data_IF_884095238257
#
_entry.id   IF_884095238257
#
_cell.length_a   1.000
_cell.length_b   1.000
_cell.length_c   1.000
_cell.angle_alpha   90.00
_cell.angle_beta   90.00
_cell.angle_gamma   90.00
#
_symmetry.space_group_name_H-M   'P 1'
#
loop_
_entity.id
_entity.type
_entity.pdbx_description
1 polymer ?
#
# COMPACT_ATOMS: atom_id res chain seq x y z
N UNK A 1 20.59 22.78 0.78
CA UNK A 1 21.32 21.53 0.95
C UNK A 1 20.34 20.35 0.95
N UNK A 2 21.10 19.64 -0.36
CA UNK A 2 20.49 18.14 -0.56
C UNK A 2 21.06 17.76 0.35
N UNK A 3 19.83 16.61 1.13
CA UNK A 3 20.33 15.49 2.25
C UNK A 3 20.75 15.02 1.65
N UNK A 4 22.02 14.20 2.30
CA UNK A 4 22.64 13.05 2.09
C UNK A 4 22.58 11.94 3.08
N UNK A 5 22.10 11.11 2.89
CA UNK A 5 22.22 9.67 3.71
C UNK A 5 22.58 8.78 3.08
N UNK A 6 23.76 8.04 3.88
CA UNK A 6 24.50 6.43 3.27
C UNK A 6 23.99 5.46 2.90
N UNK A 7 23.86 4.78 1.95
CA UNK A 7 23.09 3.55 2.12
C UNK A 7 24.59 2.58 2.23
N UNK A 8 24.44 1.54 3.37
CA UNK A 8 26.17 0.66 3.28
C UNK A 8 25.09 -0.44 2.97
N UNK A 9 25.80 -2.08 1.63
CA UNK A 9 24.53 -2.83 1.32
C UNK A 9 25.99 -3.92 1.61
N UNK A 10 25.71 -5.04 2.02
CA UNK A 10 26.08 -6.15 2.26
C UNK A 10 25.15 -7.57 1.62
N UNK A 11 25.63 -8.10 0.44
CA UNK A 11 25.16 -9.04 -0.16
C UNK A 11 26.21 -10.47 0.46
N UNK A 12 25.15 -11.90 0.78
CA UNK A 12 25.59 -13.11 0.91
C UNK A 12 26.88 -13.09 1.89
N UNK A 13 27.22 -12.05 2.50
CA UNK A 13 28.54 -11.61 3.48
C UNK A 13 29.69 -11.18 2.89
N UNK A 14 29.25 -10.94 1.76
CA UNK A 14 30.57 -10.10 0.63
C UNK A 14 30.65 -8.94 1.06
N UNK A 15 31.55 -8.21 0.45
CA UNK A 15 32.22 -7.11 1.32
C UNK A 15 30.94 -5.75 1.04
N UNK A 16 31.17 -5.18 1.65
CA UNK A 16 30.24 -4.19 1.88
C UNK A 16 30.65 -2.74 1.03
N UNK A 17 29.64 -2.55 0.21
CA UNK A 17 29.11 -1.41 -0.88
C UNK A 17 28.60 -0.40 -0.32
N UNK A 18 28.84 0.85 0.40
CA UNK A 18 28.76 2.35 0.23
C UNK A 18 28.19 3.01 -1.16
N UNK A 19 27.00 3.82 -0.79
CA UNK A 19 26.83 4.93 -1.77
C UNK A 19 25.91 6.05 -1.12
N UNK A 20 26.08 6.97 -1.41
CA UNK A 20 25.29 8.49 -0.88
C UNK A 20 23.91 8.04 -1.74
N UNK A 21 22.74 8.09 -0.98
CA UNK A 21 21.29 8.64 -1.27
C UNK A 21 21.44 10.12 -1.34
N UNK A 22 20.80 10.74 -2.95
CA UNK A 22 20.88 11.88 -2.81
C UNK A 22 19.73 12.41 -2.95
N UNK A 23 19.42 13.44 -2.50
CA UNK A 23 18.00 14.21 -1.81
C UNK A 23 17.55 15.15 -3.14
N UNK A 24 17.53 14.50 -4.39
CA UNK A 24 17.34 15.18 -5.50
C UNK A 24 15.91 14.35 -5.65
N UNK A 25 15.52 13.13 -5.13
CA UNK A 25 14.33 12.12 -6.20
C UNK A 25 13.61 11.76 -4.51
N UNK A 26 12.50 11.93 -4.39
CA UNK A 26 11.79 11.43 -3.21
C UNK A 26 11.64 9.72 -3.25
N UNK A 27 11.63 9.38 -4.01
CA UNK A 27 11.82 7.77 -3.72
C UNK A 27 12.77 7.51 -4.53
N UNK A 28 13.65 6.33 -4.06
CA UNK A 28 14.73 5.64 -4.53
C UNK A 28 14.83 3.93 -4.17
N UNK A 29 15.05 3.44 -5.51
CA UNK A 29 14.69 2.00 -5.66
C UNK A 29 16.81 1.22 -6.00
N UNK A 30 17.04 0.43 -5.10
CA UNK A 30 18.20 -0.29 -5.55
C UNK A 30 18.01 -2.01 -5.76
N UNK A 31 18.12 -2.25 -6.90
CA UNK A 31 17.90 -3.78 -7.41
C UNK A 31 19.36 -4.44 -7.85
N UNK A 32 18.65 -5.81 -6.82
CA UNK A 32 19.81 -6.27 -6.99
C UNK A 32 19.49 -8.23 -7.86
N UNK A 33 20.23 -8.35 -9.53
CA UNK A 33 20.06 -9.35 -9.65
C UNK A 33 20.77 -10.66 -9.27
N UNK A 34 21.05 -11.08 -8.45
CA UNK A 34 21.46 -12.06 -8.12
C UNK A 34 20.96 -13.18 -6.83
N UNK A 35 21.36 -14.60 -6.82
CA UNK A 35 20.44 -15.24 -6.07
C UNK A 35 21.25 -14.73 -4.53
N UNK A 36 19.99 -14.16 -3.56
CA UNK A 36 20.09 -13.67 -2.19
C UNK A 36 19.68 -14.56 -1.15
N UNK A 37 20.73 -14.69 -0.19
CA UNK A 37 20.41 -15.73 0.74
C UNK A 37 20.48 -14.80 2.42
N UNK A 38 21.38 -13.96 1.85
CA UNK A 38 21.44 -12.96 3.33
C UNK A 38 22.16 -11.34 2.65
N UNK A 39 20.99 -10.09 3.14
CA UNK A 39 20.81 -9.09 2.72
C UNK A 39 21.30 -7.91 4.38
N UNK A 40 22.52 -7.44 4.30
CA UNK A 40 22.32 -6.65 5.32
C UNK A 40 22.25 -5.00 5.00
N UNK A 41 21.61 -3.74 4.93
CA UNK A 41 21.64 -2.97 5.22
C UNK A 41 21.82 -2.07 6.31
N UNK A 42 23.10 -0.39 6.37
CA UNK A 42 23.17 -0.12 7.28
C UNK A 42 23.02 1.42 6.81
N UNK A 43 22.20 2.02 7.11
CA UNK A 43 21.55 3.50 7.14
C UNK A 43 22.49 4.15 7.77
N UNK A 44 23.02 4.91 7.26
CA UNK A 44 23.60 6.47 8.29
C UNK A 44 23.36 7.78 7.58
N UNK A 45 22.63 8.60 8.84
CA UNK A 45 21.99 9.93 8.73
C UNK A 45 23.42 10.72 8.39
N UNK A 46 24.03 11.18 7.34
CA UNK A 46 25.35 12.00 7.83
C UNK A 46 24.64 13.74 8.23
N UNK A 47 23.66 13.85 7.49
CA UNK A 47 22.88 15.78 7.74
C UNK A 47 22.66 15.51 9.51
N UNK A 48 22.23 14.58 10.18
CA UNK A 48 21.30 14.76 11.66
C UNK A 48 20.26 15.36 11.64
N UNK A 49 19.42 15.93 10.84
CA UNK A 49 18.43 16.87 10.22
C UNK A 49 17.42 16.34 10.19
N UNK A 50 17.41 15.33 9.27
CA UNK A 50 16.26 14.93 8.45
C UNK A 50 15.74 13.28 8.42
N UNK A 51 14.62 13.03 8.93
CA UNK A 51 14.49 11.50 8.72
C UNK A 51 14.68 10.83 7.09
N UNK A 52 15.41 9.62 7.33
CA UNK A 52 15.44 8.77 6.14
C UNK A 52 14.66 7.95 6.32
N UNK A 53 13.47 7.42 5.14
CA UNK A 53 12.62 6.66 5.42
C UNK A 53 12.91 5.31 4.15
N UNK A 54 12.64 4.43 5.36
CA UNK A 54 13.18 3.02 4.45
C UNK A 54 11.51 2.35 4.39
N UNK A 55 10.99 2.29 2.78
CA UNK A 55 9.64 1.78 2.78
C UNK A 55 9.88 0.20 2.57
N UNK A 56 10.89 0.00 2.42
CA UNK A 56 10.78 -1.79 2.51
C UNK A 56 11.53 -2.83 1.65
N UNK A 57 12.05 -4.03 1.48
CA UNK A 57 12.42 -4.59 0.83
C UNK A 57 11.67 -5.80 -0.02
N UNK A 58 11.72 -6.02 -1.57
CA UNK A 58 10.71 -7.31 -1.97
C UNK A 58 12.15 -8.28 -1.92
N UNK A 59 11.69 -9.81 -2.62
CA UNK A 59 12.72 -10.82 -2.68
C UNK A 59 11.36 -11.29 -3.75
N UNK A 60 11.91 -11.42 -4.37
CA UNK A 60 11.45 -12.00 -5.84
C UNK A 60 12.33 -12.81 -6.77
N UNK A 61 11.16 -13.99 -7.52
CA UNK A 61 11.40 -14.45 -8.34
C UNK A 61 11.44 -13.77 -9.71
N UNK A 62 12.43 -14.33 -10.64
CA UNK A 62 12.42 -13.84 -12.10
C UNK A 62 10.96 -14.27 -12.84
N UNK A 63 10.57 -15.35 -12.33
CA UNK A 63 9.01 -14.83 -13.09
C UNK A 63 7.73 -15.46 -11.51
N UNK A 64 6.47 -15.39 -11.88
CA UNK A 64 5.49 -15.94 -10.96
C UNK A 64 4.59 -14.50 -10.73
N UNK A 65 3.75 -14.63 -9.91
CA UNK A 65 2.67 -13.40 -9.48
C UNK A 65 3.46 -13.72 -8.25
N UNK A 66 3.21 -11.72 -8.17
CA UNK A 66 3.89 -11.31 -6.99
C UNK A 66 2.70 -10.19 -6.16
N UNK A 67 2.09 -10.63 -5.05
CA UNK A 67 1.09 -10.35 -4.16
C UNK A 67 1.22 -9.57 -3.30
N UNK A 68 1.12 -8.08 -3.10
CA UNK A 68 1.65 -7.37 -2.39
C UNK A 68 0.58 -6.87 -1.07
N UNK A 69 0.25 -7.32 -0.06
CA UNK A 69 -0.64 -6.87 0.84
C UNK A 69 -0.50 -5.38 1.55
N UNK A 70 -1.23 -4.62 0.94
CA UNK A 70 -1.16 -3.05 2.03
C UNK A 70 -2.65 -3.11 2.59
N UNK A 71 -3.38 -3.88 3.32
CA UNK A 71 -4.45 -4.10 4.54
C UNK A 71 -3.81 -3.09 5.60
N UNK A 72 -4.52 -1.84 5.98
CA UNK A 72 -4.58 -1.10 7.10
C UNK A 72 -6.20 -1.52 7.54
N UNK A 73 -6.10 -1.87 8.86
CA UNK A 73 -6.97 -2.23 9.82
C UNK A 73 -8.06 -0.87 10.30
N UNK A 74 -9.09 -0.71 10.12
CA UNK A 74 -9.87 0.51 10.78
C UNK A 74 -10.34 1.36 9.65
N UNK A 75 -9.53 0.85 8.13
CA UNK A 75 -9.46 2.02 7.46
C UNK A 75 -10.80 1.47 6.59
N UNK A 76 -11.39 2.48 5.86
CA UNK A 76 -12.51 2.49 4.78
C UNK A 76 -11.81 2.97 3.47
N UNK A 77 -11.11 2.83 3.25
CA UNK A 77 -10.44 3.53 1.85
C UNK A 77 -10.21 4.68 1.06
N UNK A 78 -11.71 5.49 2.32
CA UNK A 78 -11.42 6.47 1.48
C UNK A 78 -10.07 7.39 1.96
N UNK A 79 -9.17 7.44 3.39
CA UNK A 79 -8.10 7.95 3.54
C UNK A 79 -7.11 7.73 2.25
N UNK A 80 -7.49 6.68 0.96
CA UNK A 80 -6.42 6.80 0.29
C UNK A 80 -6.23 8.00 -0.49
N UNK A 81 -7.03 8.93 -0.97
CA UNK A 81 -7.24 10.19 -1.38
C UNK A 81 -6.34 11.24 -0.86
N UNK A 82 -5.79 10.38 0.28
CA UNK A 82 -5.04 11.51 1.16
C UNK A 82 -3.25 11.44 0.72
N UNK A 83 -2.95 10.31 -0.01
CA UNK A 83 -1.36 10.19 0.00
C UNK A 83 -1.46 10.81 -1.73
N UNK A 84 -0.24 11.73 -1.43
CA UNK A 84 0.03 12.70 -2.56
C UNK A 84 0.29 11.80 -3.92
N UNK A 85 -0.31 12.63 -4.69
CA UNK A 85 -0.75 11.63 -6.37
C UNK A 85 0.63 11.73 -6.66
N UNK A 86 1.86 12.49 -6.81
CA UNK A 86 2.79 12.22 -6.91
C UNK A 86 3.68 11.20 -6.50
N UNK A 87 3.56 11.17 -5.01
CA UNK A 87 4.02 9.77 -4.68
C UNK A 87 3.49 8.61 -4.88
N UNK A 88 2.85 8.65 -5.09
CA UNK A 88 1.78 7.34 -5.97
C UNK A 88 1.94 6.87 -7.19
N UNK A 89 2.08 7.83 -8.21
CA UNK A 89 2.63 7.67 -9.38
C UNK A 89 4.47 7.61 -9.33
N UNK A 90 5.52 7.94 -8.61
CA UNK A 90 6.32 7.45 -8.32
C UNK A 90 6.79 6.09 -8.05
N UNK A 91 5.72 5.75 -6.79
CA UNK A 91 5.81 4.01 -6.41
C UNK A 91 5.03 3.42 -7.85
N UNK A 92 4.12 3.84 -8.21
CA UNK A 92 3.58 2.92 -9.53
C UNK A 92 5.23 2.85 -11.27
N UNK A 93 5.88 3.89 -11.12
CA UNK A 93 7.07 3.71 -12.13
C UNK A 93 8.19 3.01 -11.59
N UNK A 94 8.43 2.54 -9.71
CA UNK A 94 9.32 1.77 -9.26
C UNK A 94 8.63 0.63 -9.33
N UNK A 95 7.26 0.14 -9.38
CA UNK A 95 6.68 -1.14 -9.11
C UNK A 95 5.10 -0.83 -9.40
N UNK A 96 5.19 -1.10 -10.64
CA UNK A 96 4.05 -1.20 -11.43
C UNK A 96 3.25 -2.28 -11.20
N UNK A 97 1.89 -2.08 -11.12
CA UNK A 97 0.92 -2.93 -10.46
C UNK A 97 0.17 -3.56 -11.76
N UNK A 98 -0.37 -4.27 -11.98
CA UNK A 98 -1.40 -5.25 -13.13
C UNK A 98 -2.77 -5.23 -12.72
N UNK A 99 -2.61 -5.19 -11.38
CA UNK A 99 -4.41 -5.59 -10.93
C UNK A 99 -4.04 -4.90 -9.69
N UNK A 100 -5.17 -4.25 -9.09
CA UNK A 100 -5.37 -4.03 -7.67
C UNK A 100 -6.57 -4.02 -7.25
N UNK A 101 -6.62 -4.66 -6.02
CA UNK A 101 -7.47 -5.09 -5.59
C UNK A 101 -8.34 -4.30 -4.29
N UNK A 102 -9.60 -3.75 -4.61
CA UNK A 102 -10.12 -3.09 -3.09
C UNK A 102 -10.72 -4.03 -2.59
N UNK A 103 -11.16 -4.13 -1.71
CA UNK A 103 -12.06 -4.66 -0.63
C UNK A 103 -12.28 -3.77 0.72
N UNK A 104 -12.95 -3.03 0.55
CA UNK A 104 -13.38 -2.31 1.86
C UNK A 104 -14.97 -2.25 2.18
N UNK A 105 -15.35 -1.70 3.25
CA UNK A 105 -16.80 -1.56 3.16
C UNK A 105 -17.41 -1.99 5.07
N UNK A 106 -16.19 -3.15 5.71
CA UNK A 106 -16.97 -3.54 7.01
C UNK A 106 -16.64 -2.62 7.88
N UNK A 107 -15.77 -1.66 7.83
CA UNK A 107 -15.75 -0.59 8.49
C UNK A 107 -16.54 0.87 8.47
N UNK A 108 -16.86 0.35 7.78
CA UNK A 108 -18.51 0.91 7.49
C UNK A 108 -19.85 0.75 7.73
N UNK A 109 -20.05 -0.95 7.91
CA UNK A 109 -21.19 -0.97 7.94
C UNK A 109 -21.79 -0.95 9.49
N UNK A 110 -23.03 -0.42 9.70
CA UNK A 110 -23.82 -0.18 11.11
C UNK A 110 -24.64 -0.86 11.56
N UNK A 111 -25.18 -1.72 12.46
CA UNK A 111 -26.74 -2.16 12.38
C UNK A 111 -27.42 -1.32 12.25
N UNK A 112 -28.09 -0.12 12.14
CA UNK A 112 -28.85 0.66 11.48
C UNK A 112 -29.06 1.26 10.51
N UNK A 113 -27.36 1.24 10.02
CA UNK A 113 -27.31 1.79 8.04
C UNK A 113 -27.84 1.41 7.19
N UNK A 114 -28.55 2.08 6.40
CA UNK A 114 -29.87 1.33 5.49
C UNK A 114 -29.06 2.07 4.11
N UNK A 115 -28.41 3.55 4.19
CA UNK A 115 -28.39 4.44 3.08
C UNK A 115 -26.74 4.45 2.48
N UNK A 116 -25.93 3.56 1.78
CA UNK A 116 -24.28 3.83 1.52
C UNK A 116 -23.79 4.66 0.68
N UNK A 117 -25.17 5.51 0.17
CA UNK A 117 -24.63 6.20 -0.93
C UNK A 117 -23.46 7.53 -0.98
N UNK A 118 -23.31 7.62 0.11
CA UNK A 118 -22.44 8.68 0.98
C UNK A 118 -20.89 7.74 0.79
N UNK A 119 -21.05 7.20 1.09
CA UNK A 119 -20.00 6.06 0.80
C UNK A 119 -19.49 5.46 -0.46
N UNK A 120 -20.69 4.83 -1.42
CA UNK A 120 -20.73 4.72 -2.95
C UNK A 120 -19.69 5.62 -3.45
N UNK A 121 -20.04 6.82 -3.26
CA UNK A 121 -19.90 8.23 -3.73
C UNK A 121 -18.12 8.47 -3.37
N UNK A 122 -17.71 8.40 -2.24
CA UNK A 122 -16.55 8.62 -1.64
C UNK A 122 -15.68 7.32 -2.59
N UNK A 123 -15.78 6.04 -2.26
CA UNK A 123 -15.39 5.18 -3.15
C UNK A 123 -15.24 5.21 -4.72
N UNK A 124 -16.12 6.07 -5.31
CA UNK A 124 -15.93 6.21 -6.89
C UNK A 124 -14.87 7.26 -7.01
N UNK A 125 -15.04 8.62 -6.21
CA UNK A 125 -13.90 9.31 -6.14
C UNK A 125 -12.19 8.53 -5.72
N UNK A 126 -12.25 7.71 -4.85
CA UNK A 126 -10.77 6.78 -4.88
C UNK A 126 -10.74 6.26 -5.62
N UNK A 127 -11.23 5.36 -6.58
CA UNK A 127 -10.80 4.31 -7.35
C UNK A 127 -10.60 5.62 -8.76
N UNK A 128 -11.04 6.88 -8.92
CA UNK A 128 -10.59 7.88 -9.93
C UNK A 128 -9.75 7.90 -9.51
N UNK A 129 -9.33 8.42 -8.24
CA UNK A 129 -7.84 8.75 -8.20
C UNK A 129 -7.10 7.60 -8.20
N UNK A 130 -7.24 6.60 -7.67
CA UNK A 130 -5.78 5.55 -7.76
C UNK A 130 -5.93 5.58 -9.13
N UNK A 131 -7.08 4.85 -10.28
CA UNK A 131 -7.02 5.04 -12.07
C UNK A 131 -5.39 5.89 -12.34
N UNK A 132 -5.90 7.78 -11.56
CA UNK A 132 -5.16 8.17 -12.23
C UNK A 132 -3.65 8.77 -11.76
N UNK A 133 -3.58 7.48 -10.69
CA UNK A 133 -2.36 7.21 -10.10
C UNK A 133 -1.71 5.87 -10.91
N UNK A 134 -2.83 4.64 -11.15
CA UNK A 134 -1.65 3.73 -11.85
C UNK A 134 -2.93 3.43 -12.83
N UNK A 135 -2.55 4.28 -14.13
CA UNK A 135 -3.32 4.24 -14.92
C UNK A 135 -4.01 2.73 -16.41
N UNK A 136 -2.72 1.89 -15.84
CA UNK A 136 -2.40 0.37 -16.66
C UNK A 136 -2.91 -0.55 -16.05
N UNK A 137 -3.44 -0.01 -14.57
CA UNK A 137 -3.71 -1.51 -13.26
C UNK A 137 -5.55 -1.55 -13.82
N UNK A 138 -5.75 -3.46 -14.03
CA UNK A 138 -7.12 -3.30 -13.93
C UNK A 138 -7.20 -2.91 -12.25
N UNK A 139 -8.45 -2.37 -12.28
CA UNK A 139 -9.12 -2.76 -10.94
C UNK A 139 -10.38 -3.69 -10.57
N UNK A 140 -9.90 -4.44 -9.20
CA UNK A 140 -11.12 -5.83 -9.18
C UNK A 140 -11.76 -4.64 -7.40
N UNK A 141 -12.89 -4.66 -7.06
CA UNK A 141 -13.45 -4.38 -6.06
C UNK A 141 -14.47 -5.67 -5.72
N UNK A 142 -13.65 -6.21 -4.59
CA UNK A 142 -14.36 -7.33 -3.72
C UNK A 142 -15.03 -7.10 -2.30
N UNK A 143 -16.50 -7.59 -2.44
CA UNK A 143 -17.50 -7.43 -1.97
C UNK A 143 -17.40 -8.10 -0.35
N UNK A 144 -17.06 -6.90 0.70
CA UNK A 144 -17.21 -7.44 1.68
C UNK A 144 -17.72 -8.20 2.34
N UNK A 145 -17.69 -9.54 3.21
CA UNK A 145 -18.28 -10.59 3.80
C UNK A 145 -19.12 -9.93 4.40
N UNK A 146 -20.43 -10.83 5.31
CA UNK A 146 -21.33 -10.26 6.15
C UNK A 146 -20.64 -10.49 7.78
N UNK A 147 -21.50 -9.29 8.13
CA UNK A 147 -20.71 -9.11 9.47
C UNK A 147 -22.07 -9.26 10.47
N UNK A 148 -21.57 -10.46 11.19
CA UNK A 148 -22.01 -11.05 12.62
C UNK A 148 -21.84 -9.73 13.40
N UNK A 149 -23.03 -9.80 14.85
CA UNK A 149 -22.63 -8.79 15.27
C UNK A 149 -23.61 -9.38 16.92
N UNK A 150 -23.06 -9.55 17.64
CA UNK A 150 -23.64 -10.28 18.96
C UNK A 150 -24.43 -8.86 19.77
N UNK A 151 -25.59 -8.97 20.01
CA UNK A 151 -26.57 -7.90 20.50
C UNK A 151 -26.34 -8.20 21.77
N UNK A 152 -26.90 -7.32 22.45
CA UNK A 152 -27.29 -6.95 23.89
C UNK A 152 -27.79 -8.34 25.02
N UNK A 153 -28.13 -9.40 24.63
CA UNK A 153 -28.91 -10.79 24.47
C UNK A 153 -27.72 -11.81 24.61
N UNK A 154 -26.88 -11.58 23.65
CA UNK A 154 -25.87 -12.33 22.87
C UNK A 154 -25.92 -13.38 22.10
N UNK A 155 -26.84 -12.88 21.18
CA UNK A 155 -27.94 -13.58 19.68
C UNK A 155 -26.80 -12.95 18.92
N UNK A 156 -26.15 -13.74 18.14
CA UNK A 156 -25.51 -13.35 16.84
C UNK A 156 -26.63 -12.83 15.51
N UNK A 157 -26.34 -11.61 15.27
CA UNK A 157 -27.34 -11.13 14.26
C UNK A 157 -26.57 -10.74 13.07
N UNK A 158 -26.58 -11.29 11.82
CA UNK A 158 -25.97 -11.37 10.64
C UNK A 158 -26.88 -10.57 9.82
N UNK A 159 -25.85 -9.34 8.91
CA UNK A 159 -26.53 -8.07 8.32
C UNK A 159 -25.83 -8.60 6.83
N UNK A 160 -26.34 -8.60 6.09
CA UNK A 160 -25.73 -8.74 4.39
C UNK A 160 -25.37 -7.33 4.41
N UNK A 161 -24.39 -6.73 3.35
CA UNK A 161 -23.48 -6.26 3.31
C UNK A 161 -24.28 -5.59 1.56
N UNK A 162 -25.28 -6.33 1.52
CA UNK A 162 -25.66 -6.36 -0.56
C UNK A 162 -25.85 -4.85 -0.65
N UNK A 163 -25.93 -3.76 0.24
CA UNK A 163 -25.84 -2.88 -0.56
C UNK A 163 -24.74 -1.92 -1.23
N UNK A 164 -23.60 -2.63 -1.10
CA UNK A 164 -22.23 -2.05 -1.65
C UNK A 164 -21.70 -2.95 -2.88
N UNK A 165 -22.78 -4.57 -3.04
CA UNK A 165 -22.55 -5.22 -4.27
C UNK A 165 -22.92 -4.64 -5.40
N UNK A 166 -24.29 -3.02 -5.76
CA UNK A 166 -24.51 -2.62 -6.84
C UNK A 166 -23.30 -1.44 -7.47
N UNK A 167 -23.00 -1.58 -7.38
CA UNK A 167 -21.71 0.23 -7.69
C UNK A 167 -20.78 -0.38 -8.67
#
# INVERSE_FOLDING_TARGET
SLFKSRLATSVNGGTKQEEVLSGSESLQQKKFYQRIHKIRWEVDDASGSDDTYFYGAAFEGAKGIVLDNFSLRGSSGNSLTGIPMKHLQQMNALRPYDLIILEFGLNVATERGTDYKKYENAMKRTIAYLRTAFPHAGFLLLGVADRAHRNESGDLACKLMAALQGA
#
